data_IF_887376365339
#
_entry.id   IF_887376365339
#
_cell.length_a   1.000
_cell.length_b   1.000
_cell.length_c   1.000
_cell.angle_alpha   90.00
_cell.angle_beta   90.00
_cell.angle_gamma   90.00
#
_symmetry.space_group_name_H-M   'P 1'
#
loop_
_entity.id
_entity.type
_entity.pdbx_description
1 polymer ?
#
# COMPACT_ATOMS: atom_id res chain seq x y z
N UNK A 1 -21.92 -10.25 1.26
CA UNK A 1 -21.40 -9.76 2.64
C UNK A 1 -20.01 -10.28 3.16
N UNK A 2 -19.55 -9.21 3.35
CA UNK A 2 -17.78 -9.76 4.07
C UNK A 2 -17.57 -10.93 4.41
N UNK A 3 -18.68 -11.70 4.67
CA UNK A 3 -18.24 -13.36 5.37
C UNK A 3 -18.03 -14.01 4.82
N UNK A 4 -19.06 -13.50 3.28
CA UNK A 4 -18.59 -14.79 2.17
C UNK A 4 -17.02 -14.73 1.43
N UNK A 5 -16.73 -13.60 1.31
CA UNK A 5 -15.22 -13.75 0.90
C UNK A 5 -14.80 -14.21 2.10
N UNK A 6 -14.33 -14.11 3.21
CA UNK A 6 -13.78 -14.95 3.83
C UNK A 6 -13.68 -15.92 3.91
N UNK A 7 -14.87 -16.39 3.84
CA UNK A 7 -15.37 -17.75 3.32
C UNK A 7 -14.92 -18.76 2.57
N UNK A 8 -14.45 -18.35 1.59
CA UNK A 8 -14.45 -18.38 0.15
C UNK A 8 -12.61 -18.88 -0.03
N UNK A 9 -12.36 -17.68 0.35
CA UNK A 9 -10.26 -17.52 0.75
C UNK A 9 -9.87 -18.31 2.09
N UNK A 10 -10.92 -19.00 2.68
CA UNK A 10 -10.21 -19.76 3.58
C UNK A 10 -11.26 -20.99 3.93
N UNK A 11 -11.64 -21.07 2.54
CA UNK A 11 -12.09 -22.32 2.47
C UNK A 11 -11.49 -23.59 2.27
N UNK A 12 -11.99 -24.82 1.94
CA UNK A 12 -11.46 -26.43 1.08
C UNK A 12 -11.23 -25.77 -0.39
N UNK A 13 -12.00 -24.58 -1.03
CA UNK A 13 -11.94 -23.80 -2.26
C UNK A 13 -11.21 -23.24 -2.36
N UNK A 14 -10.31 -22.55 -1.29
CA UNK A 14 -9.37 -21.39 -1.71
C UNK A 14 -8.74 -21.29 -2.77
N UNK A 15 -8.51 -20.87 -3.67
CA UNK A 15 -7.69 -20.22 -4.81
C UNK A 15 -6.12 -20.14 -4.50
N UNK A 16 -5.15 -21.42 -5.16
CA UNK A 16 -3.87 -21.30 -4.84
C UNK A 16 -3.32 -19.38 -5.06
N UNK A 17 -2.12 -19.57 -4.46
CA UNK A 17 -2.27 -17.42 -4.38
C UNK A 17 -2.37 -16.73 -3.49
N UNK A 18 -3.81 -17.05 -2.79
CA UNK A 18 -4.12 -15.93 -2.02
C UNK A 18 -3.40 -15.88 -0.52
N UNK A 19 -2.62 -14.16 -0.78
CA UNK A 19 -1.87 -14.14 0.25
C UNK A 19 -2.20 -13.17 1.90
N UNK A 20 -3.44 -13.12 1.28
CA UNK A 20 -4.05 -11.48 2.45
C UNK A 20 -5.73 -11.15 2.08
N UNK A 21 -6.53 -10.40 2.87
CA UNK A 21 -7.33 -10.06 3.05
C UNK A 21 -7.40 -8.58 2.50
N UNK A 22 -8.06 -7.66 1.23
CA UNK A 22 -8.05 -6.58 1.44
C UNK A 22 -9.35 -5.86 1.67
N UNK A 23 -9.57 -4.37 2.11
CA UNK A 23 -10.33 -3.98 2.06
C UNK A 23 -10.57 -2.39 1.19
N UNK A 24 -11.57 -2.15 0.24
CA UNK A 24 -11.58 -1.66 -0.41
C UNK A 24 -13.14 -1.39 -0.79
N UNK A 25 -13.05 0.09 -1.34
CA UNK A 25 -14.29 0.87 -1.94
C UNK A 25 -14.36 2.12 -0.96
N UNK A 26 -15.68 2.85 -1.12
CA UNK A 26 -15.68 4.07 -0.44
C UNK A 26 -15.34 3.59 1.10
N UNK A 27 -14.44 4.57 1.43
CA UNK A 27 -14.31 4.36 3.18
C UNK A 27 -15.20 5.73 3.67
N UNK A 28 -15.75 6.68 3.20
CA UNK A 28 -16.69 7.61 4.02
C UNK A 28 -17.85 6.43 4.40
N UNK A 29 -18.66 6.38 5.70
CA UNK A 29 -19.58 5.77 6.13
C UNK A 29 -18.96 4.12 5.84
N UNK A 30 -18.21 3.52 5.70
CA UNK A 30 -18.08 1.81 5.84
C UNK A 30 -16.74 2.14 6.66
N UNK A 31 -16.66 2.07 7.80
CA UNK A 31 -14.77 2.28 8.66
C UNK A 31 -14.74 0.92 8.97
N UNK A 32 -13.27 1.04 8.82
CA UNK A 32 -12.61 -0.68 9.01
C UNK A 32 -13.18 -1.16 10.26
N UNK A 33 -13.40 -1.22 11.53
CA UNK A 33 -14.08 -1.81 12.45
C UNK A 33 -15.40 -2.36 12.55
N UNK A 34 -16.07 -2.53 11.23
CA UNK A 34 -17.00 -2.82 10.61
C UNK A 34 -16.76 -4.32 10.25
N UNK A 35 -15.41 -4.64 9.76
CA UNK A 35 -14.82 -5.64 9.16
C UNK A 35 -14.23 -6.42 10.13
N UNK A 36 -14.12 -6.34 11.58
CA UNK A 36 -13.42 -6.74 11.90
C UNK A 36 -13.30 -8.34 12.63
N UNK A 37 -14.46 -8.97 12.48
CA UNK A 37 -15.12 -10.40 12.28
C UNK A 37 -14.65 -10.89 10.95
N UNK A 38 -14.53 -10.48 9.93
CA UNK A 38 -13.69 -10.94 8.50
C UNK A 38 -12.50 -11.00 8.82
N UNK A 39 -11.61 -9.92 9.28
CA UNK A 39 -10.38 -10.04 9.35
C UNK A 39 -9.35 -10.86 10.16
N UNK A 40 -10.34 -10.71 11.59
CA UNK A 40 -9.77 -11.81 12.46
C UNK A 40 -9.64 -13.28 12.03
N UNK A 41 -11.12 -13.40 10.93
CA UNK A 41 -11.31 -14.89 10.11
C UNK A 41 -9.45 -15.10 9.17
N UNK A 42 -9.70 -14.03 8.63
CA UNK A 42 -8.71 -14.28 8.28
C UNK A 42 -7.13 -14.23 8.20
N UNK A 43 -6.54 -13.41 9.45
CA UNK A 43 -5.26 -13.42 9.64
C UNK A 43 -4.94 -14.82 10.80
N UNK A 44 -6.34 -15.52 11.23
CA UNK A 44 -6.42 -16.95 11.82
C UNK A 44 -6.11 -18.00 11.52
N UNK A 45 -6.36 -17.70 9.60
CA UNK A 45 -5.94 -18.78 8.91
C UNK A 45 -4.82 -18.51 7.93
N UNK A 46 -4.10 -17.37 8.68
CA UNK A 46 -2.60 -16.73 8.36
C UNK A 46 -2.54 -16.04 7.13
N UNK A 47 -3.58 -15.53 6.98
CA UNK A 47 -3.66 -14.15 5.85
C UNK A 47 -3.53 -12.91 6.38
N UNK A 48 -2.75 -11.90 5.91
CA UNK A 48 -2.32 -11.01 5.87
C UNK A 48 -3.62 -9.81 5.45
N UNK A 49 -3.61 -8.90 6.92
CA UNK A 49 -4.17 -7.80 6.70
C UNK A 49 -3.89 -6.64 5.74
N UNK A 50 -4.47 -6.13 4.73
CA UNK A 50 -3.86 -5.26 3.95
C UNK A 50 -5.44 -4.50 3.33
N UNK A 51 -5.72 -3.82 4.40
CA UNK A 51 -6.82 -3.00 3.57
C UNK A 51 -6.24 -1.22 3.61
N UNK A 52 -7.44 -0.51 2.14
CA UNK A 52 -7.45 0.65 2.07
C UNK A 52 -7.44 1.18 3.37
N UNK A 53 -7.26 2.32 3.71
CA UNK A 53 -7.63 3.70 4.36
C UNK A 53 -6.62 4.80 4.29
N UNK A 54 -7.57 6.03 4.81
CA UNK A 54 -6.92 7.37 4.85
C UNK A 54 -6.41 7.72 3.40
N UNK A 55 -7.33 6.97 2.33
CA UNK A 55 -7.05 7.56 1.67
C UNK A 55 -8.29 8.89 1.07
N UNK A 56 -9.55 8.79 1.30
CA UNK A 56 -10.77 9.99 1.69
C UNK A 56 -11.01 10.14 2.95
N UNK A 57 -10.62 9.71 3.88
CA UNK A 57 -10.86 10.04 5.30
C UNK A 57 -9.46 10.41 5.95
N UNK A 58 -9.64 10.68 6.88
CA UNK A 58 -8.23 11.43 7.87
C UNK A 58 -7.46 10.32 8.83
N UNK A 59 -6.54 10.71 9.30
CA UNK A 59 -5.59 9.18 10.17
C UNK A 59 -6.60 8.63 11.01
N UNK A 60 -7.71 8.88 11.48
CA UNK A 60 -8.16 8.20 12.15
C UNK A 60 -9.02 7.04 11.84
N UNK A 61 -8.94 6.66 9.99
CA UNK A 61 -9.04 5.45 9.68
C UNK A 61 -8.24 4.91 9.19
N UNK A 62 -7.26 5.47 8.96
CA UNK A 62 -5.67 3.63 9.28
C UNK A 62 -5.25 4.09 11.08
N UNK A 63 -5.62 4.50 11.44
CA UNK A 63 -5.69 4.00 13.05
C UNK A 63 -6.68 3.00 13.57
N UNK A 64 -8.15 3.17 12.77
CA UNK A 64 -8.98 1.99 12.96
C UNK A 64 -8.68 0.61 12.34
N UNK A 65 -7.73 0.73 10.74
CA UNK A 65 -7.50 -0.36 10.55
C UNK A 65 -6.30 -0.89 10.84
N UNK A 66 -5.35 -0.27 11.23
CA UNK A 66 -4.37 -0.75 12.21
C UNK A 66 -4.98 -1.48 13.15
N UNK A 67 -5.98 -0.86 13.78
CA UNK A 67 -6.04 -1.57 15.73
C UNK A 67 -7.14 -2.30 15.28
N UNK A 68 -8.42 -2.45 14.41
CA UNK A 68 -9.44 -3.37 14.28
C UNK A 68 -8.85 -4.31 13.22
N UNK A 69 -8.24 -4.33 12.61
CA UNK A 69 -7.65 -5.23 11.42
C UNK A 69 -6.96 -5.84 11.58
N UNK A 70 -5.71 -5.35 12.18
CA UNK A 70 -4.05 -5.87 12.34
C UNK A 70 -3.63 -5.50 10.75
N UNK A 71 -3.61 -4.30 10.40
CA UNK A 71 -3.29 -3.89 8.75
C UNK A 71 -1.37 -4.20 9.05
N UNK A 72 -1.21 -5.03 7.99
CA UNK A 72 0.06 -5.22 7.89
C UNK A 72 0.56 -4.21 6.93
N UNK A 73 -0.23 -3.68 5.70
CA UNK A 73 -0.01 -2.59 4.75
C UNK A 73 -1.12 -2.21 4.77
N UNK A 74 -0.89 -0.69 4.19
CA UNK A 74 -2.59 0.40 3.99
C UNK A 74 -2.30 0.96 2.39
N UNK A 75 -3.29 0.32 2.00
CA UNK A 75 -3.48 0.67 0.62
C UNK A 75 -4.08 2.33 0.67
N UNK A 76 -2.99 3.13 0.12
CA UNK A 76 -2.90 4.48 0.00
C UNK A 76 -2.24 5.35 0.88
N UNK A 77 -2.97 5.70 2.58
CA UNK A 77 -2.42 6.08 3.64
C UNK A 77 -2.40 7.83 3.25
N UNK A 78 -3.10 8.22 2.17
CA UNK A 78 -2.42 9.67 1.43
C UNK A 78 -2.60 10.55 2.51
N UNK A 79 -3.21 10.93 3.37
CA UNK A 79 -3.69 11.57 4.82
C UNK A 79 -2.96 11.50 5.85
N UNK A 80 -2.29 10.29 5.57
CA UNK A 80 -1.32 9.79 7.16
C UNK A 80 -0.59 11.48 7.72
N UNK A 81 -0.16 12.00 6.73
CA UNK A 81 0.58 12.90 7.04
C UNK A 81 -0.25 14.10 7.47
N UNK A 82 -1.07 13.64 8.32
CA UNK A 82 -2.33 15.20 8.68
C UNK A 82 -2.15 14.69 10.27
N UNK A 83 -1.12 13.18 10.99
CA UNK A 83 -0.86 12.63 12.47
C UNK A 83 0.17 12.77 12.25
N UNK A 84 1.29 13.21 12.81
CA UNK A 84 2.32 12.95 13.26
C UNK A 84 3.17 11.70 14.10
N UNK A 85 1.99 11.50 14.77
CA UNK A 85 2.23 10.39 15.43
C UNK A 85 2.00 8.96 14.82
N UNK A 86 1.06 8.89 13.80
CA UNK A 86 0.99 7.99 13.25
C UNK A 86 1.86 7.71 12.52
N UNK A 87 2.56 8.58 11.98
CA UNK A 87 3.79 8.95 11.03
C UNK A 87 4.70 8.01 11.92
N UNK A 88 5.45 8.36 12.94
CA UNK A 88 6.42 7.45 13.42
C UNK A 88 6.16 6.42 13.72
N UNK A 89 4.71 5.49 14.35
CA UNK A 89 4.16 4.73 14.80
C UNK A 89 4.30 3.71 13.20
N UNK A 90 4.03 3.70 11.93
CA UNK A 90 3.86 3.36 10.73
C UNK A 90 5.31 3.09 10.62
N UNK A 91 6.14 4.29 10.67
CA UNK A 91 7.73 3.62 10.79
C UNK A 91 8.33 2.69 11.64
N UNK A 92 7.90 3.19 12.92
CA UNK A 92 8.63 2.02 13.90
C UNK A 92 7.74 0.32 13.48
N UNK A 93 6.94 0.47 13.10
CA UNK A 93 6.20 -0.87 12.90
C UNK A 93 6.15 -1.46 11.34
N UNK A 94 7.03 -0.71 10.64
CA UNK A 94 7.26 -1.65 9.46
C UNK A 94 5.93 -1.46 8.72
N UNK A 95 4.75 -0.44 8.93
CA UNK A 95 3.61 -0.77 7.65
C UNK A 95 3.54 0.20 6.66
N UNK A 96 3.78 -0.77 5.62
CA UNK A 96 4.13 -0.22 4.22
C UNK A 96 3.05 0.31 4.02
N UNK A 97 2.91 1.98 3.47
CA UNK A 97 2.15 2.53 2.59
C UNK A 97 2.48 2.61 1.19
N UNK A 98 1.19 1.34 0.64
CA UNK A 98 0.61 1.46 -1.17
C UNK A 98 0.05 2.29 -1.86
N UNK A 99 1.35 3.62 -1.87
CA UNK A 99 1.17 5.15 -2.85
C UNK A 99 0.97 4.66 -4.40
N UNK A 100 -0.24 5.46 -4.81
CA UNK A 100 -1.08 5.30 -6.10
C UNK A 100 -1.32 7.25 -6.45
N UNK A 101 0.07 7.53 -7.20
CA UNK A 101 0.06 8.99 -7.51
C UNK A 101 -0.72 9.65 -8.12
N UNK A 102 -0.96 8.63 -9.37
CA UNK A 102 -2.27 9.36 -10.79
C UNK A 102 -3.76 8.95 -10.42
N UNK A 103 -3.79 7.77 -9.15
CA UNK A 103 -5.53 7.40 -8.80
C UNK A 103 -5.25 8.50 -7.61
N UNK A 104 -5.06 9.25 -6.59
CA UNK A 104 -5.15 10.07 -5.36
C UNK A 104 -5.52 11.08 -6.82
N UNK A 105 -4.64 11.65 -7.51
CA UNK A 105 -4.92 13.14 -8.31
C UNK A 105 -6.42 12.90 -8.92
N UNK A 106 -6.63 11.55 -9.80
CA UNK A 106 -7.53 11.16 -10.47
C UNK A 106 -8.97 10.87 -9.83
N UNK A 107 -9.22 10.58 -8.56
CA UNK A 107 -10.36 10.38 -7.31
C UNK A 107 -10.42 11.27 -6.59
N UNK A 108 -9.88 12.74 -6.64
CA UNK A 108 -9.64 14.34 -6.42
C UNK A 108 -9.45 14.25 -4.89
N UNK A 109 -8.32 13.42 -4.39
CA UNK A 109 -7.85 13.28 -3.23
C UNK A 109 -6.96 14.02 -2.88
N UNK A 110 -6.28 14.66 -4.10
CA UNK A 110 -5.25 15.56 -4.31
C UNK A 110 -5.72 16.46 -5.46
N UNK A 111 -5.69 17.81 -5.65
CA UNK A 111 -5.84 19.09 -6.72
C UNK A 111 -4.71 18.37 -7.54
N UNK A 112 -3.51 18.12 -7.48
CA UNK A 112 -2.46 18.30 -8.52
C UNK A 112 -1.56 17.15 -8.23
N UNK A 113 -0.81 16.53 -8.94
CA UNK A 113 0.29 15.19 -8.81
C UNK A 113 1.33 16.40 -7.82
N UNK A 114 1.79 17.30 -8.01
CA UNK A 114 2.68 18.32 -7.26
C UNK A 114 2.44 17.99 -5.38
N UNK A 115 1.06 18.08 -5.50
CA UNK A 115 0.47 18.50 -3.78
C UNK A 115 0.80 17.10 -3.14
N UNK A 116 1.34 15.54 -4.24
CA UNK A 116 1.22 14.32 -3.08
C UNK A 116 1.92 14.29 -1.86
N UNK A 117 1.55 14.02 -1.01
CA UNK A 117 2.80 14.11 0.15
C UNK A 117 3.58 13.15 0.40
N UNK A 118 4.30 12.72 -0.87
CA UNK A 118 4.97 11.44 -1.17
C UNK A 118 6.56 12.04 -0.70
N UNK A 119 6.81 13.26 -0.65
CA UNK A 119 8.16 13.30 0.14
C UNK A 119 7.84 13.17 1.61
N UNK A 120 6.70 13.70 1.97
CA UNK A 120 6.72 13.66 3.95
C UNK A 120 6.54 12.74 4.28
N UNK A 121 5.95 11.92 3.43
CA UNK A 121 5.60 10.15 4.04
C UNK A 121 7.24 9.63 3.80
N UNK A 122 8.33 9.81 2.61
CA UNK A 122 9.31 9.42 3.07
C UNK A 122 10.55 9.54 4.00
N UNK A 123 10.48 11.14 3.88
CA UNK A 123 10.71 12.02 5.12
C UNK A 123 10.56 11.39 6.54
N UNK A 124 9.47 11.00 6.78
CA UNK A 124 9.17 10.05 8.26
C UNK A 124 9.62 8.95 8.34
N UNK A 125 10.75 8.08 7.43
CA UNK A 125 10.67 7.32 7.25
C UNK A 125 10.27 6.04 7.61
N UNK A 126 8.82 5.79 6.49
CA UNK A 126 7.64 5.32 6.62
C UNK A 126 8.39 4.30 5.02
N UNK A 127 8.16 3.10 5.20
CA UNK A 127 8.73 2.12 3.77
C UNK A 127 7.17 2.58 3.03
N UNK A 128 7.19 2.29 1.65
CA UNK A 128 6.25 2.97 0.93
C UNK A 128 6.52 1.63 -0.51
N UNK A 129 5.32 1.47 -1.37
CA UNK A 129 5.56 1.30 -2.59
C UNK A 129 4.91 2.17 -3.58
N UNK A 130 5.22 2.18 -4.87
CA UNK A 130 4.75 2.70 -5.51
C UNK A 130 3.93 2.24 -6.78
N UNK A 131 2.29 2.33 -6.91
CA UNK A 131 1.69 1.35 -7.20
C UNK A 131 0.83 2.06 -8.40
N UNK A 132 0.21 1.26 -9.33
CA UNK A 132 -0.75 1.92 -10.30
C UNK A 132 -2.55 1.96 -9.85
N UNK A 133 -2.88 1.56 -9.23
CA UNK A 133 -4.04 1.22 -8.97
C UNK A 133 -5.14 0.45 -9.50
N UNK A 134 -6.01 1.29 -10.09
CA UNK A 134 -6.31 1.12 -11.44
C UNK A 134 -6.07 1.90 -12.86
N UNK A 135 -4.91 1.04 -13.66
CA UNK A 135 -4.03 1.44 -14.54
C UNK A 135 -5.44 1.85 -15.77
N UNK A 136 -6.09 0.42 -16.03
CA UNK A 136 -6.57 1.33 -17.31
C UNK A 136 -7.75 2.27 -16.86
N UNK A 137 -7.94 2.02 -15.51
CA UNK A 137 -9.38 3.57 -15.38
C UNK A 137 -8.34 5.08 -15.48
N UNK A 138 -7.34 4.86 -14.84
CA UNK A 138 -6.53 6.05 -14.41
C UNK A 138 -5.64 6.58 -15.53
N UNK A 139 -5.52 5.70 -16.47
CA UNK A 139 -4.72 5.94 -17.98
C UNK A 139 -3.27 5.88 -18.00
N UNK A 140 -2.93 5.41 -16.56
CA UNK A 140 -1.36 4.89 -15.96
C UNK A 140 -0.38 3.76 -16.48
N UNK A 141 0.41 3.75 -16.01
CA UNK A 141 1.83 2.46 -15.69
C UNK A 141 2.63 2.45 -14.96
N UNK A 142 3.10 1.59 -14.54
CA UNK A 142 4.35 1.42 -13.31
C UNK A 142 5.10 2.43 -13.52
N UNK A 143 5.36 1.81 -14.73
CA UNK A 143 6.78 3.19 -15.49
C UNK A 143 6.30 4.75 -15.25
N UNK A 144 5.28 5.27 -15.26
CA UNK A 144 4.07 5.95 -15.12
C UNK A 144 4.58 6.70 -13.54
N UNK A 145 3.99 6.20 -13.16
CA UNK A 145 3.77 6.18 -11.77
C UNK A 145 5.69 6.65 -11.33
N UNK A 146 6.40 5.74 -11.49
CA UNK A 146 7.54 6.00 -10.88
C UNK A 146 8.52 7.13 -11.89
N UNK A 147 8.12 7.50 -12.86
CA UNK A 147 8.43 9.09 -13.86
C UNK A 147 7.72 10.14 -12.74
N UNK A 148 6.48 9.69 -12.61
CA UNK A 148 5.81 11.05 -11.95
C UNK A 148 6.62 11.37 -10.04
N UNK A 149 6.74 9.73 -9.53
CA UNK A 149 7.91 9.68 -8.42
C UNK A 149 9.25 10.39 -8.43
N UNK A 150 9.84 10.57 -9.89
CA UNK A 150 11.48 11.05 -9.77
C UNK A 150 11.39 12.78 -10.30
N UNK A 151 10.45 12.42 -11.13
CA UNK A 151 10.33 14.12 -12.54
C UNK A 151 9.49 15.03 -11.33
N UNK A 152 8.39 14.64 -10.59
CA UNK A 152 7.60 15.58 -10.14
C UNK A 152 8.29 15.91 -8.85
N UNK A 153 8.28 14.44 -8.12
CA UNK A 153 7.91 14.74 -6.38
C UNK A 153 10.08 14.57 -6.52
N UNK A 154 10.95 14.67 -7.66
CA UNK A 154 11.96 14.59 -7.62
C UNK A 154 13.21 13.19 -6.20
N UNK A 155 12.09 12.36 -6.60
CA UNK A 155 12.94 10.81 -6.12
C UNK A 155 14.23 10.47 -6.57
N UNK A 156 15.11 10.26 -6.17
CA UNK A 156 16.61 10.00 -7.05
C UNK A 156 16.30 8.43 -7.38
N UNK A 157 16.94 7.98 -8.23
CA UNK A 157 16.77 6.85 -8.74
C UNK A 157 17.46 5.75 -7.63
N UNK A 158 18.66 5.93 -6.89
CA UNK A 158 18.64 5.21 -5.67
C UNK A 158 17.59 5.34 -4.62
N UNK A 159 17.14 5.95 -4.30
CA UNK A 159 15.66 6.09 -3.75
C UNK A 159 14.52 5.76 -4.02
N UNK A 160 14.25 5.23 -5.39
CA UNK A 160 13.55 4.43 -6.19
C UNK A 160 13.96 3.19 -6.24
N UNK A 161 15.03 2.65 -6.69
CA UNK A 161 15.76 1.41 -6.42
C UNK A 161 15.60 0.83 -4.85
N UNK A 162 15.73 1.73 -3.71
CA UNK A 162 15.44 1.51 -2.13
C UNK A 162 13.90 0.97 -2.07
N UNK A 163 13.06 2.11 -2.71
CA UNK A 163 11.28 1.52 -2.51
C UNK A 163 11.06 0.30 -3.16
N UNK A 164 11.68 0.05 -3.89
CA UNK A 164 11.61 -1.28 -4.96
C UNK A 164 11.73 -2.82 -3.82
N UNK A 165 12.84 -2.19 -3.20
CA UNK A 165 13.40 -2.96 -2.13
C UNK A 165 12.62 -3.59 -1.40
N UNK A 166 11.67 -2.12 -0.59
CA UNK A 166 11.08 -2.01 0.72
C UNK A 166 9.58 -2.80 0.31
N UNK A 167 9.18 -2.88 -0.68
CA UNK A 167 7.95 -3.15 -1.62
C UNK A 167 8.49 -4.64 -1.90
N UNK A 168 9.04 -4.95 -1.86
CA UNK A 168 9.77 -6.53 -2.10
C UNK A 168 9.80 -7.19 -0.71
N UNK A 169 10.25 -6.41 0.10
CA UNK A 169 10.21 -6.76 1.76
C UNK A 169 9.24 -7.09 2.36
N UNK A 170 8.33 -6.22 1.73
CA UNK A 170 6.67 -5.56 2.49
C UNK A 170 6.10 -6.76 1.55
N UNK A 171 6.37 -7.63 0.38
CA UNK A 171 5.47 -8.46 -0.49
C UNK A 171 5.32 -9.90 0.49
N UNK A 172 4.51 -10.88 0.07
CA UNK A 172 4.10 -12.26 0.08
C UNK A 172 4.73 -12.88 -0.58
N UNK A 173 6.05 -12.26 -1.71
CA UNK A 173 6.54 -13.50 -2.27
C UNK A 173 7.40 -14.57 -1.74
N UNK A 174 7.68 -15.62 -2.16
CA UNK A 174 8.23 -16.61 -1.73
C UNK A 174 9.83 -16.64 -1.18
N UNK A 175 10.62 -16.31 -0.20
CA UNK A 175 11.98 -16.07 0.44
C UNK A 175 13.08 -16.49 -0.83
N UNK A 176 12.31 -17.57 -2.20
CA UNK A 176 13.29 -18.13 -2.96
C UNK A 176 13.01 -16.60 -4.30
N UNK A 177 11.92 -16.35 -4.23
CA UNK A 177 11.76 -15.13 -5.52
C UNK A 177 12.21 -14.12 -4.58
N UNK A 178 12.06 -13.53 -3.23
CA UNK A 178 12.53 -12.55 -2.70
C UNK A 178 14.34 -12.14 -3.20
N UNK A 179 14.64 -13.59 -2.82
CA UNK A 179 16.05 -13.36 -3.10
C UNK A 179 16.36 -13.20 -4.36
N UNK A 180 15.86 -13.68 -5.24
CA UNK A 180 16.13 -13.33 -7.03
C UNK A 180 15.95 -12.36 -7.33
N UNK A 181 14.84 -11.76 -7.11
CA UNK A 181 13.96 -10.02 -7.61
C UNK A 181 15.31 -9.38 -6.95
N UNK A 182 15.85 -9.07 -5.43
CA UNK A 182 16.69 -8.87 -4.94
C UNK A 182 17.84 -8.42 -5.43
N UNK A 183 18.08 -9.37 -5.99
CA UNK A 183 19.79 -9.74 -6.53
C UNK A 183 19.50 -9.25 -8.10
N UNK A 184 18.49 -9.05 -9.22
CA UNK A 184 18.28 -7.96 -10.20
C UNK A 184 18.13 -7.12 -9.95
N UNK A 185 17.39 -6.46 -8.98
CA UNK A 185 17.20 -4.89 -8.33
C UNK A 185 18.83 -4.66 -8.07
N UNK A 186 19.63 -5.07 -7.04
CA UNK A 186 21.00 -4.65 -6.72
C UNK A 186 21.94 -4.78 -8.04
N UNK A 187 21.67 -5.33 -9.24
CA UNK A 187 22.39 -5.02 -10.56
C UNK A 187 21.73 -4.08 -11.72
N UNK A 188 20.69 -3.44 -10.67
CA UNK A 188 19.92 -2.36 -11.53
C UNK A 188 20.80 -1.53 -11.97
N UNK A 189 21.84 -1.04 -12.71
CA UNK A 189 22.15 0.63 -13.13
C UNK A 189 22.11 1.64 -13.74
N UNK A 190 20.23 1.71 -13.75
CA UNK A 190 18.93 2.36 -13.99
C UNK A 190 18.81 2.17 -15.69
N UNK A 191 18.39 3.11 -16.62
CA UNK A 191 18.00 2.91 -17.78
C UNK A 191 18.90 3.24 -18.43
N UNK A 192 19.54 2.21 -19.70
CA UNK A 192 20.27 2.00 -20.42
C UNK A 192 20.07 3.06 -21.38
N UNK A 193 21.34 4.12 -21.71
CA UNK A 193 20.63 5.34 -22.63
C UNK A 193 19.98 4.84 -23.80
#
# INVERSE_FOLDING_TARGET
GSHFTVDLITGPRAPAGVVGLGLGGPEPGFPAHLFTSSFSKARAAGLASLPHAGETEGPESIWDAIRSLGANRIGHGTRSVEDAVLLGYLAENDIDLEVCLSSNQATGVIASIEEHPLQRMMGAGISISVNTDDPAYFGTTLNRELRLARDVHQVGIERLKQVQKDALAASYASPADKARIREELDHYDGPTP
#
